data_IF_192420954041
#
_entry.id   IF_192420954041
#
_cell.length_a   1.000
_cell.length_b   1.000
_cell.length_c   1.000
_cell.angle_alpha   90.00
_cell.angle_beta   90.00
_cell.angle_gamma   90.00
#
_symmetry.space_group_name_H-M   'P 1'
#
loop_
_entity.id
_entity.type
_entity.pdbx_description
1 polymer ?
#
# COMPACT_ATOMS: atom_id res chain seq x y z
N UNK A 1 -47.85 52.15 13.24
CA UNK A 1 -46.91 50.91 12.52
C UNK A 1 -45.59 51.98 12.12
N UNK A 2 -44.70 51.18 11.88
CA UNK A 2 -42.78 50.93 11.30
C UNK A 2 -41.87 51.08 12.47
N UNK A 3 -41.46 50.12 13.02
CA UNK A 3 -39.78 50.21 13.65
C UNK A 3 -39.29 49.24 13.01
N UNK A 4 -39.04 49.26 11.94
CA UNK A 4 -37.65 48.81 11.97
C UNK A 4 -37.15 49.09 10.62
N UNK A 5 -36.53 50.22 10.82
CA UNK A 5 -35.09 50.39 10.01
C UNK A 5 -33.81 49.55 9.49
N UNK A 6 -33.73 48.90 9.11
CA UNK A 6 -32.20 48.00 8.66
C UNK A 6 -31.67 48.77 8.17
N UNK A 7 -30.14 48.91 8.85
CA UNK A 7 -29.20 50.11 8.34
C UNK A 7 -28.26 49.40 6.99
N UNK A 8 -28.62 50.17 6.57
CA UNK A 8 -28.36 50.38 4.60
C UNK A 8 -26.44 49.96 4.85
N UNK A 9 -26.33 48.71 4.43
CA UNK A 9 -24.48 48.20 4.04
C UNK A 9 -23.75 48.86 3.27
N UNK A 10 -23.19 49.57 3.81
CA UNK A 10 -21.95 50.25 2.98
C UNK A 10 -21.29 48.75 2.16
N UNK A 11 -21.43 49.29 0.48
CA UNK A 11 -20.94 48.62 -0.29
C UNK A 11 -19.37 49.06 -0.02
N UNK A 12 -18.21 48.22 -0.04
CA UNK A 12 -16.95 48.71 0.01
C UNK A 12 -16.75 48.65 -1.54
N UNK A 13 -16.49 50.04 -1.99
CA UNK A 13 -15.99 50.63 -2.90
C UNK A 13 -14.24 49.91 -2.90
N UNK A 14 -13.60 49.29 -3.99
CA UNK A 14 -12.50 49.15 -3.94
C UNK A 14 -11.35 50.31 -4.04
N UNK A 15 -10.96 51.00 -3.54
CA UNK A 15 -9.34 51.99 -3.78
C UNK A 15 -8.93 51.51 -4.59
N UNK A 16 -8.81 52.00 -5.92
CA UNK A 16 -7.84 51.96 -7.01
C UNK A 16 -6.40 52.13 -6.61
N UNK A 17 -5.32 51.81 -6.31
CA UNK A 17 -4.39 52.43 -5.72
C UNK A 17 -3.63 52.64 -6.89
N UNK A 18 -2.73 53.62 -7.35
CA UNK A 18 -1.97 54.69 -7.62
C UNK A 18 -0.71 53.49 -7.45
N UNK A 19 -0.08 53.40 -8.63
CA UNK A 19 1.27 52.54 -8.68
C UNK A 19 2.50 53.24 -8.17
N UNK A 20 2.40 53.36 -6.93
CA UNK A 20 3.89 53.79 -6.60
C UNK A 20 4.92 52.66 -5.94
N UNK A 21 5.61 52.27 -6.49
CA UNK A 21 6.73 51.26 -6.18
C UNK A 21 7.08 50.91 -4.68
N UNK A 22 6.46 50.13 -4.09
CA UNK A 22 7.07 49.86 -2.60
C UNK A 22 7.13 48.18 -3.30
N UNK A 23 8.58 47.90 -3.40
CA UNK A 23 9.19 46.39 -3.27
C UNK A 23 8.97 46.19 -1.84
N UNK A 24 7.92 45.46 -1.31
CA UNK A 24 8.83 44.83 -0.22
C UNK A 24 7.20 43.66 0.74
N UNK A 25 7.43 42.40 -0.11
CA UNK A 25 7.57 41.15 1.05
C UNK A 25 5.99 40.95 1.18
N UNK A 26 5.18 41.76 1.01
CA UNK A 26 3.60 41.19 1.34
C UNK A 26 2.92 40.32 0.47
N UNK A 27 3.06 39.06 0.14
CA UNK A 27 2.20 37.68 -0.25
C UNK A 27 2.08 37.50 0.77
N UNK A 28 0.85 37.80 1.89
CA UNK A 28 -0.11 36.37 2.18
C UNK A 28 0.24 35.42 1.94
N UNK A 29 0.82 34.24 2.90
CA UNK A 29 0.50 32.60 2.39
C UNK A 29 -1.01 32.69 2.38
N UNK A 30 -1.80 31.42 1.98
CA UNK A 30 -3.04 30.82 2.05
C UNK A 30 -3.31 31.11 3.78
N UNK A 31 -2.03 30.15 4.04
CA UNK A 31 -2.27 29.88 5.31
C UNK A 31 -2.70 31.21 6.44
N UNK A 32 -2.06 32.05 6.32
CA UNK A 32 -1.92 33.50 6.92
C UNK A 32 -3.26 34.12 6.44
N UNK A 33 -3.84 34.42 5.65
CA UNK A 33 -4.89 34.73 5.34
C UNK A 33 -6.29 33.62 6.06
N UNK A 34 -5.74 32.54 6.18
CA UNK A 34 -7.24 31.71 6.63
C UNK A 34 -6.98 31.60 8.45
N UNK A 35 -6.09 31.84 8.65
CA UNK A 35 -5.44 32.38 10.41
C UNK A 35 -6.28 33.38 10.65
N UNK A 36 -6.18 34.92 9.46
CA UNK A 36 -6.68 35.56 9.80
C UNK A 36 -8.48 35.70 9.68
N UNK A 37 -8.70 35.06 8.57
CA UNK A 37 -9.79 34.75 9.06
C UNK A 37 -10.92 33.74 9.85
N UNK A 38 -10.06 33.07 10.29
CA UNK A 38 -10.71 32.00 11.73
C UNK A 38 -10.17 33.09 13.35
N UNK A 39 -9.91 33.83 13.25
CA UNK A 39 -9.67 35.14 14.01
C UNK A 39 -10.53 36.17 14.07
N UNK A 40 -11.11 36.80 12.64
CA UNK A 40 -12.29 37.28 12.53
C UNK A 40 -13.68 36.82 12.84
N UNK A 41 -13.63 35.35 13.36
CA UNK A 41 -15.07 34.45 13.58
C UNK A 41 -14.91 35.09 15.31
N UNK A 42 -16.21 35.59 15.23
CA UNK A 42 -16.97 36.18 16.20
C UNK A 42 -17.69 35.24 16.86
N UNK A 43 -17.02 34.13 18.07
CA UNK A 43 -17.48 33.38 18.70
C UNK A 43 -18.46 34.11 19.68
N UNK A 44 -19.59 33.83 19.38
CA UNK A 44 -20.70 33.73 20.04
C UNK A 44 -20.59 33.45 21.63
N UNK A 45 -20.16 33.74 22.88
CA UNK A 45 -20.97 33.60 24.14
C UNK A 45 -19.73 31.68 24.55
N UNK A 46 -19.69 31.49 24.87
CA UNK A 46 -19.36 29.95 25.76
C UNK A 46 -20.70 29.26 25.57
N UNK A 47 -20.42 28.16 24.63
CA UNK A 47 -21.16 27.07 24.22
C UNK A 47 -21.14 26.26 25.56
N UNK A 48 -22.57 25.67 26.21
CA UNK A 48 -23.33 25.33 27.25
C UNK A 48 -22.06 24.17 27.94
N UNK A 49 -21.45 23.35 27.29
CA UNK A 49 -20.36 22.90 27.88
C UNK A 49 -19.49 23.45 28.16
N UNK A 50 -18.94 24.61 27.35
CA UNK A 50 -17.37 24.93 28.34
C UNK A 50 -18.16 25.90 29.36
N UNK A 51 -19.32 26.29 29.42
CA UNK A 51 -20.25 27.19 30.39
C UNK A 51 -20.31 26.01 31.98
N UNK A 52 -20.24 25.09 31.57
CA UNK A 52 -20.28 23.92 33.10
C UNK A 52 -18.83 23.48 33.51
N UNK A 53 -18.34 23.21 32.47
CA UNK A 53 -16.88 22.14 32.71
C UNK A 53 -15.81 23.55 32.62
N UNK A 54 -16.02 24.47 31.75
CA UNK A 54 -14.79 25.32 31.74
C UNK A 54 -14.14 24.96 29.95
N UNK A 55 -13.37 25.88 29.30
CA UNK A 55 -12.88 25.53 28.17
C UNK A 55 -11.74 24.79 27.81
N UNK A 56 -10.74 24.37 28.94
CA UNK A 56 -9.74 23.38 28.45
C UNK A 56 -10.28 21.61 28.62
N UNK A 57 -11.74 21.69 29.51
CA UNK A 57 -12.13 20.71 29.83
C UNK A 57 -12.93 20.11 28.56
N UNK A 58 -13.85 21.22 28.24
CA UNK A 58 -14.92 21.19 27.25
C UNK A 58 -13.99 21.01 25.91
N UNK A 59 -13.25 21.41 25.41
CA UNK A 59 -11.87 21.05 24.67
C UNK A 59 -11.67 19.30 24.18
N UNK A 60 -11.16 18.69 25.61
CA UNK A 60 -10.94 17.65 26.07
C UNK A 60 -11.73 16.36 25.33
N UNK A 61 -13.52 16.79 25.76
CA UNK A 61 -14.68 16.38 25.42
C UNK A 61 -15.05 16.28 24.57
N UNK A 62 -14.90 17.42 23.73
CA UNK A 62 -15.00 17.64 22.06
C UNK A 62 -13.80 16.41 21.43
N UNK A 63 -12.82 16.31 21.74
CA UNK A 63 -11.85 15.66 20.95
C UNK A 63 -12.05 14.53 21.16
N UNK A 64 -12.87 14.01 22.48
CA UNK A 64 -13.23 12.87 22.36
C UNK A 64 -14.59 12.34 22.09
N UNK A 65 -14.23 11.34 20.78
CA UNK A 65 -15.83 10.92 20.69
C UNK A 65 -17.28 11.65 20.57
N UNK A 66 -17.99 11.97 19.07
CA UNK A 66 -18.85 12.50 18.86
C UNK A 66 -19.66 11.41 19.26
N UNK A 67 -20.05 11.27 20.07
CA UNK A 67 -21.82 10.22 19.63
C UNK A 67 -22.81 11.18 18.76
N UNK A 68 -22.64 10.84 17.54
CA UNK A 68 -23.77 10.91 16.98
C UNK A 68 -24.95 9.52 16.05
N UNK A 69 -25.73 9.43 16.84
CA UNK A 69 -27.01 8.30 16.24
C UNK A 69 -26.59 7.31 17.20
N UNK A 70 -25.94 6.86 17.96
CA UNK A 70 -25.89 5.97 18.86
C UNK A 70 -25.17 5.02 18.50
N UNK A 71 -24.00 5.52 17.55
CA UNK A 71 -22.38 4.88 17.10
C UNK A 71 -21.50 6.19 17.47
N UNK A 72 -20.24 5.15 18.07
CA UNK A 72 -19.50 6.04 18.42
C UNK A 72 -18.59 6.47 17.40
N UNK A 73 -18.57 7.64 16.60
CA UNK A 73 -18.19 7.74 16.02
C UNK A 73 -16.15 8.71 16.56
N UNK A 74 -15.17 8.79 16.00
CA UNK A 74 -14.02 8.85 15.96
C UNK A 74 -13.65 10.22 15.54
N UNK A 75 -13.66 11.42 15.62
CA UNK A 75 -13.18 12.43 15.15
C UNK A 75 -12.23 13.08 14.24
N UNK A 76 -12.88 13.40 12.79
CA UNK A 76 -12.27 13.26 11.82
C UNK A 76 -10.59 13.62 12.17
N UNK A 77 -10.24 14.33 13.09
CA UNK A 77 -8.35 14.66 13.56
C UNK A 77 -8.09 13.38 13.93
N UNK A 78 -8.66 12.45 14.52
CA UNK A 78 -8.25 11.64 15.14
C UNK A 78 -8.48 10.28 14.05
N UNK A 79 -9.16 10.47 13.07
CA UNK A 79 -8.79 9.73 11.59
C UNK A 79 -7.80 9.71 10.97
N UNK A 80 -7.29 11.48 10.62
CA UNK A 80 -6.35 11.89 10.33
C UNK A 80 -4.71 11.72 10.76
N UNK A 81 -5.01 11.44 11.59
CA UNK A 81 -3.83 10.98 12.78
C UNK A 81 -3.13 9.31 12.66
N UNK A 82 -4.45 8.31 12.97
CA UNK A 82 -4.34 7.36 12.74
C UNK A 82 -3.94 7.17 10.83
N UNK A 83 -4.60 7.42 10.14
CA UNK A 83 -4.06 7.58 8.56
C UNK A 83 -2.91 7.85 8.75
N UNK A 84 -1.95 9.02 9.35
CA UNK A 84 -0.71 9.60 9.15
C UNK A 84 0.17 8.50 10.15
N UNK A 85 -0.29 7.98 10.92
CA UNK A 85 0.87 6.67 11.87
C UNK A 85 0.50 5.45 10.48
N UNK A 86 -0.41 5.07 10.00
CA UNK A 86 0.03 3.87 9.30
C UNK A 86 0.61 4.48 7.89
N UNK A 87 0.57 5.45 7.25
CA UNK A 87 1.30 5.81 6.46
C UNK A 87 2.69 5.45 6.63
N UNK A 88 3.10 6.22 8.22
CA UNK A 88 4.51 5.87 8.42
C UNK A 88 4.55 5.15 8.29
N UNK A 89 4.50 3.92 8.81
CA UNK A 89 4.58 2.37 9.17
C UNK A 89 4.79 2.07 7.84
N UNK A 90 4.10 1.92 6.83
CA UNK A 90 4.03 1.41 5.04
C UNK A 90 4.89 1.98 4.62
N UNK A 91 5.66 3.02 5.08
CA UNK A 91 6.86 3.68 4.15
C UNK A 91 8.17 2.82 5.08
N UNK A 92 7.80 3.03 6.44
CA UNK A 92 9.39 2.15 7.29
C UNK A 92 9.22 0.69 6.88
N UNK A 93 8.36 -0.01 6.41
CA UNK A 93 8.27 -1.87 6.05
C UNK A 93 9.14 -1.27 4.85
N UNK A 94 8.50 -0.95 3.97
CA UNK A 94 9.00 -0.63 2.79
C UNK A 94 10.28 -0.31 2.31
N UNK A 95 10.93 0.68 3.45
CA UNK A 95 12.20 1.07 3.39
C UNK A 95 13.21 0.05 3.96
N UNK A 96 12.79 -1.03 5.29
CA UNK A 96 12.90 -2.38 5.59
C UNK A 96 13.30 -3.20 4.48
N UNK A 97 12.07 -3.40 3.59
CA UNK A 97 12.13 -4.31 2.39
C UNK A 97 13.11 -3.81 1.48
N UNK A 98 13.07 -3.10 0.96
CA UNK A 98 14.15 -1.69 -0.16
C UNK A 98 16.00 -2.73 0.51
N UNK A 99 16.17 -2.42 1.91
CA UNK A 99 17.03 -2.16 2.16
C UNK A 99 17.32 -3.93 2.44
N UNK A 100 16.74 -4.60 2.08
CA UNK A 100 16.63 -6.20 2.53
C UNK A 100 17.06 -6.61 0.90
N UNK A 101 16.99 -6.22 -0.04
CA UNK A 101 16.76 -6.09 -1.58
C UNK A 101 18.18 -5.96 -2.19
N UNK A 102 18.81 -4.69 -1.49
CA UNK A 102 19.53 -4.04 -2.06
C UNK A 102 21.34 -5.15 -1.65
N UNK A 103 21.80 -5.82 -2.59
CA UNK A 103 23.23 -6.55 -2.50
C UNK A 103 24.32 -5.99 -1.36
N UNK A 104 23.80 -4.65 -1.51
CA UNK A 104 25.22 -3.73 -0.43
C UNK A 104 25.03 -4.15 1.05
N UNK A 105 23.73 -4.99 1.77
CA UNK A 105 23.79 -5.39 2.78
C UNK A 105 23.87 -6.47 3.33
N UNK A 106 23.75 -7.52 1.66
CA UNK A 106 24.42 -9.02 2.13
C UNK A 106 25.76 -8.45 2.07
N UNK A 107 26.94 -8.08 1.17
CA UNK A 107 27.99 -7.90 0.85
C UNK A 107 28.70 -7.47 2.92
N UNK A 108 27.95 -6.23 3.36
CA UNK A 108 27.97 -5.84 4.79
C UNK A 108 28.14 -7.05 5.40
N UNK A 109 26.98 -7.92 5.84
CA UNK A 109 27.23 -9.24 6.96
C UNK A 109 27.84 -9.68 6.23
N UNK A 110 28.81 -10.27 5.17
CA UNK A 110 29.76 -11.60 5.28
C UNK A 110 30.87 -10.92 5.23
N UNK A 111 30.92 -9.36 5.33
CA UNK A 111 32.20 -9.08 5.69
C UNK A 111 32.36 -8.78 7.62
N UNK A 112 31.14 -8.54 7.44
CA UNK A 112 31.43 -8.61 9.42
C UNK A 112 31.47 -10.06 9.61
N UNK A 113 30.83 -10.85 9.24
CA UNK A 113 30.91 -12.28 9.90
C UNK A 113 32.53 -12.63 9.74
N UNK A 114 32.90 -12.53 8.20
CA UNK A 114 34.38 -12.69 8.00
C UNK A 114 35.62 -11.87 8.67
N UNK A 115 34.89 -10.55 9.65
CA UNK A 115 35.78 -10.05 10.39
C UNK A 115 35.76 -10.93 11.77
N UNK A 116 34.87 -11.49 12.54
CA UNK A 116 34.37 -12.22 13.16
C UNK A 116 34.89 -13.13 13.35
N UNK A 117 34.73 -13.91 12.17
CA UNK A 117 35.60 -15.43 12.28
C UNK A 117 37.44 -15.35 12.46
N UNK A 118 37.97 -14.40 11.70
CA UNK A 118 39.42 -13.74 11.78
C UNK A 118 39.72 -13.50 13.24
N UNK A 119 38.87 -12.65 14.08
CA UNK A 119 38.82 -12.45 15.53
C UNK A 119 38.95 -13.99 16.57
N UNK A 120 37.87 -14.57 16.16
CA UNK A 120 37.89 -15.99 16.57
C UNK A 120 38.87 -16.69 16.29
N UNK A 121 39.90 -17.01 15.28
CA UNK A 121 40.91 -17.61 14.75
C UNK A 121 40.62 -18.89 13.90
N UNK A 122 39.91 -18.49 13.35
CA UNK A 122 39.57 -19.54 12.61
C UNK A 122 39.75 -18.99 11.03
N UNK A 123 40.91 -19.52 10.63
CA UNK A 123 41.30 -19.16 9.79
C UNK A 123 40.60 -19.75 8.18
N UNK A 124 39.72 -19.21 7.70
CA UNK A 124 39.21 -19.78 6.63
C UNK A 124 39.60 -19.49 5.00
N UNK A 125 41.28 -20.04 5.32
CA UNK A 125 41.83 -19.89 4.02
C UNK A 125 42.50 -21.38 3.90
N UNK A 126 41.32 -22.29 4.24
CA UNK A 126 41.73 -23.29 4.02
C UNK A 126 39.98 -24.49 3.67
N UNK A 127 40.10 -24.40 2.40
CA UNK A 127 39.59 -25.57 1.52
C UNK A 127 38.95 -25.29 0.37
N UNK A 128 38.99 -25.23 -0.56
CA UNK A 128 38.76 -25.20 -2.03
C UNK A 128 39.93 -26.33 -2.67
N UNK A 129 40.59 -27.12 -1.98
CA UNK A 129 41.12 -28.56 -2.86
C UNK A 129 40.00 -29.50 -3.53
N UNK A 130 39.92 -28.94 -4.91
CA UNK A 130 39.74 -29.44 -6.66
C UNK A 130 39.40 -30.91 -6.31
N UNK A 131 38.44 -31.29 -5.80
CA UNK A 131 37.64 -32.87 -5.91
C UNK A 131 36.75 -33.15 -6.40
N UNK A 132 36.27 -31.88 -6.60
CA UNK A 132 34.39 -32.11 -6.80
C UNK A 132 33.94 -31.00 -8.28
N UNK A 133 34.82 -30.30 -9.07
CA UNK A 133 34.64 -29.52 -10.49
C UNK A 133 33.14 -30.15 -11.42
N UNK A 134 33.14 -31.46 -11.25
CA UNK A 134 31.97 -32.00 -11.55
C UNK A 134 30.83 -31.52 -11.41
N UNK A 135 30.69 -31.79 -10.16
CA UNK A 135 29.02 -31.82 -9.11
C UNK A 135 28.87 -29.96 -8.92
N UNK A 136 29.77 -29.41 -9.01
CA UNK A 136 29.88 -28.00 -8.63
C UNK A 136 29.45 -27.08 -10.14
N UNK A 137 29.95 -27.30 -11.12
CA UNK A 137 29.52 -27.14 -12.60
C UNK A 137 27.82 -27.77 -12.91
N UNK A 138 27.61 -28.87 -12.37
CA UNK A 138 26.21 -29.65 -12.36
C UNK A 138 25.28 -28.95 -11.39
N UNK A 139 25.64 -28.37 -10.27
CA UNK A 139 24.92 -28.02 -8.92
C UNK A 139 25.36 -26.06 -9.30
N UNK A 140 25.88 -25.86 -9.75
CA UNK A 140 25.83 -24.20 -10.67
C UNK A 140 24.89 -24.54 -11.58
N UNK A 141 25.06 -25.10 -13.03
CA UNK A 141 24.07 -25.25 -13.69
C UNK A 141 22.49 -25.28 -13.22
N UNK A 142 21.88 -26.47 -12.12
CA UNK A 142 21.06 -26.80 -11.94
C UNK A 142 20.08 -25.22 -11.10
N UNK A 143 21.16 -24.61 -10.59
CA UNK A 143 21.18 -23.61 -9.85
C UNK A 143 20.36 -22.43 -10.80
N UNK A 144 21.04 -22.15 -12.04
CA UNK A 144 20.48 -21.07 -12.64
C UNK A 144 19.43 -21.63 -13.42
N UNK A 145 19.24 -22.68 -13.79
CA UNK A 145 18.15 -23.33 -14.40
C UNK A 145 16.69 -23.12 -12.97
N UNK A 146 16.86 -23.34 -11.72
CA UNK A 146 16.20 -23.09 -10.40
C UNK A 146 16.01 -21.34 -10.55
N UNK A 147 16.55 -20.78 -11.19
CA UNK A 147 16.16 -19.39 -11.36
C UNK A 147 15.09 -19.14 -12.18
N UNK A 148 15.43 -19.80 -13.38
CA UNK A 148 14.09 -19.87 -15.13
C UNK A 148 13.21 -20.45 -14.57
N UNK A 149 13.21 -21.36 -13.35
CA UNK A 149 11.83 -22.00 -12.88
C UNK A 149 10.93 -21.29 -12.14
N UNK A 150 10.06 -20.55 -13.15
CA UNK A 150 9.01 -19.30 -12.70
C UNK A 150 8.04 -19.41 -11.64
N UNK A 151 8.32 -20.59 -11.16
CA UNK A 151 6.63 -20.94 -10.35
C UNK A 151 6.54 -20.56 -9.14
N UNK A 152 7.51 -19.38 -8.52
CA UNK A 152 6.80 -18.42 -7.70
C UNK A 152 6.13 -17.33 -8.40
N UNK A 153 6.45 -16.65 -10.10
CA UNK A 153 6.25 -15.42 -10.36
C UNK A 153 5.22 -15.88 -11.48
N UNK A 154 4.37 -17.29 -11.68
CA UNK A 154 3.24 -17.54 -11.81
C UNK A 154 2.34 -17.67 -10.97
N UNK A 155 2.84 -18.27 -9.19
CA UNK A 155 1.86 -17.92 -8.73
C UNK A 155 1.38 -16.99 -8.21
N UNK A 156 1.99 -15.58 -7.96
CA UNK A 156 2.29 -14.72 -8.01
C UNK A 156 0.98 -13.86 -8.65
N UNK A 157 1.49 -13.65 -9.54
CA UNK A 157 0.36 -13.65 -10.89
C UNK A 157 -0.84 -14.07 -10.79
N UNK A 158 -0.91 -15.58 -10.96
CA UNK A 158 -1.92 -16.36 -11.12
C UNK A 158 -3.33 -15.69 -9.82
N UNK A 159 -3.09 -16.02 -8.69
CA UNK A 159 -3.56 -15.87 -7.29
C UNK A 159 -4.23 -14.53 -7.47
N UNK A 160 -3.70 -13.50 -8.67
CA UNK A 160 -4.13 -12.03 -8.10
C UNK A 160 -5.03 -12.20 -9.82
N UNK A 161 -5.29 -13.15 -10.51
CA UNK A 161 -6.25 -12.93 -11.68
C UNK A 161 -7.27 -14.33 -11.38
N UNK A 162 -6.64 -14.97 -10.56
CA UNK A 162 -8.18 -15.62 -9.74
C UNK A 162 -8.76 -15.48 -8.78
N UNK A 163 -8.26 -14.57 -8.07
CA UNK A 163 -8.91 -13.81 -6.83
C UNK A 163 -9.94 -12.03 -7.30
N UNK A 164 -9.85 -12.27 -9.20
CA UNK A 164 -10.07 -11.11 -9.90
C UNK A 164 -10.84 -11.27 -10.78
N UNK A 165 -11.56 -12.92 -10.51
CA UNK A 165 -12.65 -13.51 -11.46
C UNK A 165 -13.73 -13.45 -9.93
N UNK A 166 -14.82 -12.30 -9.95
CA UNK A 166 -15.93 -12.62 -9.40
C UNK A 166 -16.78 -14.27 -9.81
N UNK A 167 -17.01 -14.59 -8.61
CA UNK A 167 -17.73 -16.17 -8.54
C UNK A 167 -18.66 -15.94 -9.22
N UNK A 168 -19.19 -16.19 -10.57
CA UNK A 168 -20.13 -16.77 -11.42
C UNK A 168 -20.39 -17.98 -10.98
N UNK A 169 -21.72 -17.96 -10.41
CA UNK A 169 -22.36 -19.42 -9.85
C UNK A 169 -22.34 -19.82 -11.12
N UNK A 170 -21.57 -21.26 -11.74
CA UNK A 170 -21.82 -21.49 -13.05
C UNK A 170 -23.35 -22.67 -12.61
N UNK A 171 -23.37 -23.37 -11.72
CA UNK A 171 -24.17 -24.11 -11.22
C UNK A 171 -23.67 -25.07 -10.88
N UNK A 172 -23.83 -26.14 -10.27
CA UNK A 172 -23.34 -27.16 -9.63
C UNK A 172 -23.05 -28.40 -11.14
N UNK A 173 -23.80 -28.70 -12.38
CA UNK A 173 -23.48 -29.37 -13.72
C UNK A 173 -22.59 -28.90 -14.62
N UNK A 174 -22.20 -27.54 -14.47
CA UNK A 174 -21.00 -26.98 -15.39
C UNK A 174 -19.86 -27.66 -14.24
N UNK A 175 -19.93 -26.95 -12.85
CA UNK A 175 -18.39 -27.77 -12.02
C UNK A 175 -18.15 -29.03 -12.03
N UNK A 176 -19.20 -30.13 -12.15
CA UNK A 176 -18.92 -31.31 -12.25
C UNK A 176 -18.25 -31.99 -13.76
N UNK A 177 -18.83 -30.84 -14.41
CA UNK A 177 -18.47 -31.00 -16.39
C UNK A 177 -17.37 -30.99 -16.71
N UNK A 178 -16.32 -29.83 -15.63
CA UNK A 178 -15.24 -29.26 -15.92
C UNK A 178 -14.17 -30.10 -15.04
N UNK A 179 -14.84 -30.78 -13.64
CA UNK A 179 -14.01 -31.57 -13.09
C UNK A 179 -14.24 -33.02 -13.74
N UNK A 180 -15.11 -33.58 -14.56
CA UNK A 180 -14.92 -34.99 -15.17
C UNK A 180 -13.93 -34.83 -16.49
N UNK A 181 -14.24 -33.31 -17.10
CA UNK A 181 -13.00 -33.62 -18.36
C UNK A 181 -11.55 -33.58 -17.82
N UNK A 182 -11.19 -32.51 -16.87
CA UNK A 182 -9.81 -32.31 -16.48
C UNK A 182 -9.60 -33.45 -15.36
N UNK A 183 -10.37 -34.55 -15.01
CA UNK A 183 -10.04 -36.03 -14.38
C UNK A 183 -9.73 -36.93 -15.34
N UNK A 184 -10.51 -36.74 -17.12
CA UNK A 184 -10.12 -37.32 -17.95
C UNK A 184 -8.96 -37.06 -18.67
N UNK A 185 -8.35 -35.88 -18.81
CA UNK A 185 -6.99 -35.57 -19.52
C UNK A 185 -6.00 -35.88 -18.67
N UNK A 186 -6.32 -35.69 -16.90
CA UNK A 186 -5.13 -36.33 -15.95
C UNK A 186 -4.89 -37.80 -16.23
N UNK A 187 -5.74 -38.18 -16.61
CA UNK A 187 -5.69 -39.80 -16.59
C UNK A 187 -5.21 -39.98 -17.93
N UNK A 188 -5.46 -39.36 -18.83
CA UNK A 188 -4.97 -39.02 -20.61
C UNK A 188 -3.11 -39.34 -20.10
N UNK A 189 -3.09 -37.99 -19.45
CA UNK A 189 -1.56 -37.40 -18.95
C UNK A 189 -0.52 -38.96 -18.29
N UNK A 190 -1.69 -39.38 -17.80
CA UNK A 190 -0.78 -40.53 -16.85
C UNK A 190 -0.95 -41.62 -17.34
N UNK A 191 -1.62 -41.98 -17.99
CA UNK A 191 -1.32 -42.73 -19.30
C UNK A 191 -0.02 -42.86 -20.31
N UNK A 192 0.06 -41.70 -20.92
CA UNK A 192 0.68 -41.17 -21.74
C UNK A 192 2.03 -41.40 -21.53
N UNK A 193 2.30 -41.37 -19.36
CA UNK A 193 3.58 -41.07 -18.96
C UNK A 193 4.08 -43.06 -19.09
N UNK A 194 3.25 -43.53 -18.54
CA UNK A 194 2.91 -45.05 -18.50
C UNK A 194 3.39 -45.69 -19.88
N UNK A 195 2.81 -45.29 -20.89
CA UNK A 195 2.55 -46.13 -22.42
C UNK A 195 3.63 -45.29 -23.21
N UNK A 196 4.05 -43.93 -23.11
CA UNK A 196 5.30 -43.29 -23.76
C UNK A 196 4.34 -42.81 -25.43
N UNK A 197 3.53 -43.25 -25.35
CA UNK A 197 2.62 -42.44 -26.35
C UNK A 197 2.16 -41.17 -26.69
N UNK A 198 2.59 -40.02 -27.58
CA UNK A 198 2.01 -39.35 -27.48
C UNK A 198 0.36 -38.75 -27.77
N UNK A 199 -0.37 -37.91 -26.88
CA UNK A 199 -1.83 -38.03 -27.40
C UNK A 199 -1.81 -37.27 -28.63
N UNK A 200 -2.62 -37.77 -29.42
CA UNK A 200 -3.00 -36.82 -31.09
C UNK A 200 -3.70 -35.41 -30.37
N UNK A 201 -2.62 -34.30 -30.47
CA UNK A 201 -3.50 -33.24 -30.48
C UNK A 201 -4.90 -33.24 -31.24
N UNK A 202 -5.72 -32.72 -30.89
CA UNK A 202 -6.47 -32.13 -31.81
C UNK A 202 -6.63 -30.91 -31.98
N UNK A 203 -6.52 -30.35 -33.55
CA UNK A 203 -6.33 -29.31 -33.83
C UNK A 203 -7.36 -28.12 -33.64
N UNK A 204 -6.40 -26.51 -33.20
CA UNK A 204 -7.50 -25.80 -32.17
C UNK A 204 -8.89 -25.56 -33.29
N UNK A 205 -9.93 -25.81 -32.70
CA UNK A 205 -11.24 -25.53 -33.35
C UNK A 205 -11.10 -23.53 -32.93
N UNK A 206 -11.35 -23.24 -34.52
CA UNK A 206 -11.77 -22.25 -34.80
C UNK A 206 -13.34 -21.64 -34.31
N UNK A 207 -13.12 -20.93 -33.03
CA UNK A 207 -14.53 -20.42 -32.55
C UNK A 207 -14.92 -19.38 -33.93
N UNK A 208 -16.23 -19.80 -34.23
CA UNK A 208 -16.79 -18.55 -35.26
C UNK A 208 -16.65 -17.04 -34.57
N UNK A 209 -16.05 -15.68 -35.05
CA UNK A 209 -16.13 -14.86 -34.61
C UNK A 209 -17.85 -14.20 -34.96
N UNK A 210 -18.24 -14.25 -33.55
CA UNK A 210 -19.60 -13.34 -33.42
C UNK A 210 -18.94 -12.08 -33.15
#
# INVERSE_FOLDING_TARGET
>A
MSLFNKPKRKIQARRKMSDEETEDDNVATIGDIKELQRSRGKKNGLTEIECALGKQKAAHLLDGIQIAGGSMAMTEKQKARLEAADIEAGIREQFEKETLLRDEHEELRKYIDNGLAKLKGEDLNSQDDDSNQGDDVLARAASKLKSYRSETATELLSEHMLAGIPEVDLGINARITNILETEKKKKELIEYQLTGKRPAQDPPTKKPRR
#
